data_IF_689456751536
#
_entry.id   IF_689456751536
#
_cell.length_a   1.000
_cell.length_b   1.000
_cell.length_c   1.000
_cell.angle_alpha   90.00
_cell.angle_beta   90.00
_cell.angle_gamma   90.00
#
_symmetry.space_group_name_H-M   'P 1'
#
loop_
_entity.id
_entity.type
_entity.pdbx_description
1 polymer ?
#
# COMPACT_ATOMS: atom_id res chain seq x y z
N UNK A 1 54.39 -39.01 -9.25
CA UNK A 1 54.07 -37.74 -7.80
C UNK A 1 54.15 -36.06 -9.01
N UNK A 2 54.56 -35.25 -9.82
CA UNK A 2 55.11 -34.40 -10.18
C UNK A 2 54.10 -33.86 -11.02
N UNK A 3 53.20 -35.02 -11.91
CA UNK A 3 52.14 -34.96 -13.20
C UNK A 3 50.66 -34.91 -12.82
N UNK A 4 50.56 -35.60 -11.46
CA UNK A 4 49.66 -35.55 -10.58
C UNK A 4 48.92 -33.91 -10.37
N UNK A 5 49.75 -33.43 -9.97
CA UNK A 5 50.38 -32.04 -9.00
C UNK A 5 49.72 -31.56 -10.18
N UNK A 6 50.33 -31.09 -11.19
CA UNK A 6 50.21 -30.36 -12.16
C UNK A 6 49.16 -30.43 -12.92
N UNK A 7 48.34 -31.54 -12.98
CA UNK A 7 46.67 -31.62 -13.56
C UNK A 7 45.75 -31.25 -12.21
N UNK A 8 46.13 -31.43 -10.88
CA UNK A 8 45.25 -30.86 -10.01
C UNK A 8 45.65 -29.08 -10.06
N UNK A 9 46.37 -28.52 -10.50
CA UNK A 9 46.92 -27.36 -10.54
C UNK A 9 46.02 -26.23 -11.35
N UNK A 10 46.00 -27.41 -12.64
CA UNK A 10 45.11 -27.16 -14.01
C UNK A 10 43.83 -26.94 -14.01
N UNK A 11 43.40 -28.30 -12.98
CA UNK A 11 41.70 -28.03 -12.48
C UNK A 11 41.38 -26.87 -11.46
N UNK A 12 42.35 -26.90 -10.84
CA UNK A 12 41.76 -25.53 -9.48
C UNK A 12 41.78 -24.12 -10.34
N UNK A 13 42.50 -24.12 -11.39
CA UNK A 13 42.49 -22.76 -12.46
C UNK A 13 41.34 -22.69 -13.32
N UNK A 14 40.83 -23.88 -13.98
CA UNK A 14 39.92 -23.89 -14.58
C UNK A 14 38.44 -23.99 -13.56
N UNK A 15 38.62 -24.05 -12.82
CA UNK A 15 37.65 -24.10 -11.73
C UNK A 15 37.37 -22.53 -10.90
N UNK A 16 38.65 -22.16 -10.77
CA UNK A 16 38.81 -20.84 -10.26
C UNK A 16 38.54 -19.99 -11.77
N UNK A 17 38.14 -19.82 -12.88
CA UNK A 17 38.05 -19.35 -14.15
C UNK A 17 36.86 -19.50 -14.28
N UNK A 18 36.11 -20.84 -14.35
CA UNK A 18 34.60 -20.83 -14.26
C UNK A 18 34.15 -20.16 -13.48
N UNK A 19 34.51 -20.35 -11.90
CA UNK A 19 33.67 -19.44 -10.90
C UNK A 19 34.07 -18.15 -11.00
N UNK A 20 35.09 -17.50 -11.34
CA UNK A 20 34.80 -16.25 -11.79
C UNK A 20 34.00 -15.75 -12.65
N UNK A 21 34.22 -16.41 -13.72
CA UNK A 21 32.87 -16.13 -15.50
C UNK A 21 31.32 -16.32 -14.86
N UNK A 22 31.54 -17.06 -13.86
CA UNK A 22 29.87 -17.14 -13.33
C UNK A 22 29.73 -16.11 -12.51
N UNK A 23 30.55 -15.68 -11.50
CA UNK A 23 30.45 -15.05 -10.71
C UNK A 23 30.41 -13.29 -11.38
N UNK A 24 30.85 -13.12 -12.54
CA UNK A 24 31.20 -11.70 -13.33
C UNK A 24 29.99 -11.81 -14.40
N UNK A 25 29.07 -13.11 -14.54
CA UNK A 25 27.91 -12.86 -15.51
C UNK A 25 26.43 -13.17 -14.28
N UNK A 26 26.67 -12.79 -13.36
CA UNK A 26 25.44 -12.47 -12.12
C UNK A 26 25.58 -10.64 -12.18
N UNK A 27 23.79 -10.88 -12.38
CA UNK A 27 24.11 -8.89 -12.73
C UNK A 27 24.18 -8.53 -11.28
N UNK A 28 24.73 -7.03 -12.02
CA UNK A 28 25.51 -6.40 -11.25
C UNK A 28 24.34 -5.24 -10.62
N UNK A 29 24.14 -5.45 -9.15
CA UNK A 29 23.14 -4.52 -8.52
C UNK A 29 23.64 -3.16 -8.73
N UNK A 30 23.75 -2.40 -9.64
CA UNK A 30 23.99 -0.60 -9.46
C UNK A 30 22.81 -0.46 -8.69
N UNK A 31 23.56 0.04 -7.75
CA UNK A 31 23.36 0.98 -5.93
C UNK A 31 23.08 2.30 -7.27
N UNK A 32 22.12 2.93 -7.34
CA UNK A 32 21.47 4.16 -7.07
C UNK A 32 22.37 5.00 -6.57
N UNK A 33 23.43 5.41 -6.18
CA UNK A 33 24.51 6.43 -5.85
C UNK A 33 23.72 8.12 -5.94
N UNK A 34 22.93 8.45 -6.46
CA UNK A 34 22.30 9.24 -6.60
C UNK A 34 21.60 9.73 -5.09
N UNK A 35 21.36 9.03 -4.29
CA UNK A 35 20.15 9.15 -3.00
C UNK A 35 21.07 9.16 -1.85
N UNK A 36 21.26 10.17 -0.99
CA UNK A 36 22.04 10.65 0.06
C UNK A 36 20.82 9.52 0.76
N UNK A 37 21.83 8.64 1.56
CA UNK A 37 21.08 7.97 2.58
C UNK A 37 20.94 8.13 4.37
N UNK A 38 20.12 9.07 4.54
CA UNK A 38 19.54 9.95 5.90
C UNK A 38 18.17 9.87 6.04
N UNK A 39 17.87 10.58 7.54
CA UNK A 39 16.71 10.14 7.64
C UNK A 39 15.93 11.36 7.44
N UNK A 40 16.70 12.22 6.73
CA UNK A 40 15.63 13.70 5.90
C UNK A 40 15.11 13.11 4.54
N UNK A 41 16.10 12.18 3.74
CA UNK A 41 16.08 11.72 2.46
C UNK A 41 14.44 10.66 2.83
N UNK A 42 14.46 9.80 3.72
CA UNK A 42 13.79 9.21 4.07
C UNK A 42 12.39 9.92 4.66
N UNK A 43 12.61 10.92 5.28
CA UNK A 43 11.59 11.60 5.47
C UNK A 43 10.56 11.92 4.19
N UNK A 44 11.19 12.46 3.31
CA UNK A 44 11.24 13.15 1.56
C UNK A 44 10.31 11.88 1.12
N UNK A 45 10.42 10.82 1.03
CA UNK A 45 10.37 9.59 0.64
C UNK A 45 8.87 9.21 1.61
N UNK A 46 8.94 9.10 2.25
CA UNK A 46 7.75 8.41 3.19
C UNK A 46 6.69 9.32 2.71
N UNK A 47 6.75 11.01 2.94
CA UNK A 47 5.67 11.82 2.08
C UNK A 47 5.73 12.02 0.93
N UNK A 48 6.08 11.16 -0.05
CA UNK A 48 6.40 11.61 -1.70
C UNK A 48 6.60 10.57 -2.32
N UNK A 49 7.38 10.03 -3.39
CA UNK A 49 7.72 9.12 -3.68
C UNK A 49 7.01 7.23 -2.97
N UNK A 50 7.16 7.14 -1.68
CA UNK A 50 6.93 5.94 -1.52
C UNK A 50 5.71 5.96 -1.66
N UNK A 51 4.76 6.91 -0.85
CA UNK A 51 3.25 7.07 -0.77
C UNK A 51 2.80 6.62 0.72
N UNK A 52 3.89 6.38 1.85
CA UNK A 52 3.56 5.69 2.88
C UNK A 52 2.57 6.45 3.40
N UNK A 53 2.46 8.12 3.67
CA UNK A 53 1.78 8.84 4.09
C UNK A 53 0.17 8.11 3.47
N UNK A 54 0.07 7.88 2.01
CA UNK A 54 -1.86 7.80 1.86
C UNK A 54 -2.32 6.82 3.10
N UNK A 55 -1.44 5.89 3.27
CA UNK A 55 -2.09 5.04 4.64
C UNK A 55 -1.25 4.74 5.74
N UNK A 56 -0.76 5.33 5.87
CA UNK A 56 0.07 5.78 7.20
C UNK A 56 -0.02 6.89 7.67
N UNK A 57 -0.29 7.58 9.00
CA UNK A 57 0.16 8.99 9.40
C UNK A 57 1.55 8.76 10.53
N UNK A 58 1.76 10.34 10.99
CA UNK A 58 2.81 9.88 11.95
C UNK A 58 2.56 11.04 12.93
N UNK A 59 1.81 10.75 14.40
CA UNK A 59 0.95 11.77 15.23
C UNK A 59 0.05 11.67 14.63
N UNK A 60 -0.82 13.19 14.44
CA UNK A 60 -1.19 13.83 14.24
C UNK A 60 -1.49 14.19 12.78
N UNK A 61 -0.18 13.81 12.05
CA UNK A 61 0.29 14.68 10.39
C UNK A 61 -0.36 13.39 9.84
N UNK A 62 -0.88 13.44 8.65
CA UNK A 62 -1.69 12.23 7.45
C UNK A 62 -2.88 11.84 8.15
N UNK A 63 -3.15 10.61 7.18
CA UNK A 63 -4.41 10.22 7.07
C UNK A 63 -4.16 8.32 7.59
N UNK A 64 -4.75 8.51 8.71
CA UNK A 64 -4.47 6.76 8.90
C UNK A 64 -6.17 5.95 9.12
N UNK A 65 -6.61 6.03 8.01
CA UNK A 65 -7.77 4.87 8.26
C UNK A 65 -7.11 3.44 7.34
N UNK A 66 -6.24 3.35 6.59
CA UNK A 66 -5.47 2.23 6.20
C UNK A 66 -4.59 1.41 6.76
N UNK A 67 -3.68 2.29 7.79
CA UNK A 67 -2.07 1.41 8.26
C UNK A 67 -2.31 2.06 10.08
N UNK A 68 -1.45 1.28 10.49
CA UNK A 68 -1.54 2.12 11.87
C UNK A 68 -0.62 3.18 11.85
N UNK A 69 -1.05 3.92 12.80
CA UNK A 69 0.19 5.11 13.61
C UNK A 69 1.33 5.04 13.57
N UNK A 70 2.48 5.40 13.02
CA UNK A 70 3.64 5.29 13.27
C UNK A 70 4.58 6.46 14.07
N UNK A 71 3.96 7.02 14.67
CA UNK A 71 4.64 8.36 15.37
C UNK A 71 3.49 7.82 16.70
N UNK A 72 3.89 8.82 18.05
CA UNK A 72 3.19 8.95 19.13
C UNK A 72 1.90 8.88 18.81
N UNK A 73 1.16 8.74 19.59
CA UNK A 73 0.19 8.72 19.35
C UNK A 73 -1.26 8.17 20.52
N UNK A 74 -2.55 8.35 20.63
CA UNK A 74 -3.66 7.99 21.48
C UNK A 74 -3.73 6.63 21.22
N UNK A 75 -3.32 6.04 19.81
CA UNK A 75 -3.69 4.46 19.32
C UNK A 75 -2.97 3.51 19.98
N UNK A 76 -1.66 4.22 20.98
CA UNK A 76 -0.47 3.09 21.02
C UNK A 76 0.32 3.89 21.08
N UNK A 77 1.71 2.40 21.27
CA UNK A 77 2.70 3.14 21.44
C UNK A 77 3.60 3.49 20.43
N UNK A 78 4.73 4.52 20.20
CA UNK A 78 5.71 4.61 19.26
C UNK A 78 5.59 3.51 18.63
N UNK A 79 6.26 3.78 17.05
CA UNK A 79 6.53 2.62 16.15
C UNK A 79 7.59 1.62 16.45
N UNK A 80 9.12 2.67 17.44
CA UNK A 80 10.12 1.44 17.81
C UNK A 80 9.94 0.64 19.01
N UNK A 81 8.66 0.78 20.03
CA UNK A 81 8.17 -0.10 20.98
C UNK A 81 7.81 -1.15 20.56
N UNK A 82 6.81 -1.14 19.49
CA UNK A 82 6.41 -1.78 18.94
C UNK A 82 7.46 -2.99 17.64
N UNK A 83 7.94 -2.05 17.19
CA UNK A 83 8.95 -3.13 16.38
C UNK A 83 9.93 -3.77 17.23
N UNK A 84 10.31 -3.30 18.16
CA UNK A 84 11.10 -4.16 19.34
C UNK A 84 10.41 -5.39 20.36
N UNK A 85 9.62 -5.37 20.65
CA UNK A 85 8.38 -6.14 20.87
C UNK A 85 8.39 -7.34 19.80
N UNK A 86 8.20 -6.68 18.74
CA UNK A 86 7.57 -7.69 17.65
C UNK A 86 8.99 -8.14 17.52
N UNK A 87 10.12 -8.12 16.69
CA UNK A 87 11.38 -8.07 16.65
C UNK A 87 11.56 -9.33 17.70
N UNK A 88 11.58 -9.13 18.98
CA UNK A 88 11.45 -10.18 20.10
C UNK A 88 10.45 -11.68 19.88
N UNK A 89 9.41 -11.50 19.54
CA UNK A 89 8.48 -12.41 19.55
C UNK A 89 8.77 -13.08 18.30
N UNK A 90 9.10 -12.50 17.14
CA UNK A 90 9.54 -13.21 15.37
C UNK A 90 11.41 -13.73 15.63
N UNK A 91 11.67 -13.61 17.59
CA UNK A 91 13.29 -14.24 17.27
C UNK A 91 14.40 -13.34 16.25
N UNK A 92 13.68 -12.36 15.72
CA UNK A 92 14.41 -11.18 14.96
C UNK A 92 15.87 -10.54 15.49
N UNK A 93 17.35 -10.33 14.83
CA UNK A 93 18.16 -9.25 15.92
C UNK A 93 17.95 -8.30 16.40
N UNK A 94 16.83 -7.55 15.53
CA UNK A 94 16.67 -6.08 16.27
C UNK A 94 15.40 -5.50 15.24
N UNK A 95 15.17 -4.40 15.96
CA UNK A 95 13.69 -3.96 15.83
C UNK A 95 14.20 -3.16 13.91
N UNK A 96 15.48 -3.26 14.04
CA UNK A 96 15.49 -2.64 12.74
C UNK A 96 15.19 -3.70 11.66
N UNK A 97 15.37 -5.08 11.88
CA UNK A 97 15.20 -6.05 11.04
C UNK A 97 13.71 -6.32 10.88
N UNK A 98 13.22 -5.89 11.88
CA UNK A 98 11.74 -5.97 11.54
C UNK A 98 11.24 -5.09 10.94
N UNK A 99 11.69 -3.73 11.07
CA UNK A 99 11.13 -2.65 10.38
C UNK A 99 11.69 -2.84 8.62
N UNK A 100 12.86 -3.45 8.61
CA UNK A 100 13.16 -3.98 7.08
C UNK A 100 12.53 -4.49 6.25
N UNK A 101 11.51 -5.99 7.17
CA UNK A 101 10.96 -7.27 6.96
C UNK A 101 9.19 -6.83 6.53
N UNK A 102 8.96 -5.24 7.43
CA UNK A 102 7.87 -5.25 7.40
C UNK A 102 7.36 -4.29 5.52
N UNK A 103 8.70 -3.91 5.15
CA UNK A 103 8.91 -3.11 3.79
C UNK A 103 9.32 -4.35 2.79
N UNK A 104 10.05 -5.05 3.23
CA UNK A 104 10.22 -5.97 2.57
C UNK A 104 8.82 -7.39 2.20
N UNK A 105 8.68 -7.61 3.18
CA UNK A 105 7.09 -8.71 2.79
C UNK A 105 5.90 -8.22 4.06
N UNK A 106 5.23 -7.06 3.49
CA UNK A 106 4.68 -6.34 4.01
C UNK A 106 3.10 -7.04 4.37
N UNK A 107 3.06 -8.29 3.80
CA UNK A 107 1.77 -9.51 4.11
C UNK A 107 2.59 -10.33 5.35
N UNK A 108 4.04 -10.78 5.60
CA UNK A 108 4.22 -11.57 6.86
C UNK A 108 4.04 -11.73 7.77
N UNK A 109 3.39 -10.19 8.36
CA UNK A 109 2.32 -9.26 9.19
C UNK A 109 1.68 -8.69 9.35
N UNK A 110 0.18 -8.42 9.52
CA UNK A 110 -0.71 -7.49 9.35
C UNK A 110 -0.94 -7.44 11.09
N UNK A 111 -0.80 -5.79 11.27
CA UNK A 111 -1.13 -5.63 12.71
C UNK A 111 -2.99 -5.59 12.99
N UNK A 112 -3.01 -6.38 14.05
CA UNK A 112 -4.33 -6.59 14.41
C UNK A 112 -5.22 -5.36 14.41
N UNK A 113 -6.35 -5.51 13.80
CA UNK A 113 -7.32 -4.66 13.56
C UNK A 113 -7.32 -3.64 11.89
N UNK A 114 -6.07 -4.15 11.29
CA UNK A 114 -6.00 -3.31 9.92
C UNK A 114 -6.13 -5.03 8.87
N UNK A 115 -6.04 -4.56 7.68
CA UNK A 115 -5.94 -5.29 6.77
C UNK A 115 -4.98 -5.66 5.87
N UNK A 116 -4.75 -7.05 5.15
CA UNK A 116 -3.44 -6.79 4.38
C UNK A 116 -3.37 -6.00 3.12
N UNK A 117 -3.33 -4.51 2.79
CA UNK A 117 -3.29 -3.60 2.14
C UNK A 117 -1.91 -2.72 1.84
N UNK A 118 -1.21 -3.05 2.61
CA UNK A 118 0.08 -2.31 2.20
C UNK A 118 0.82 -2.93 1.19
N UNK A 119 1.22 -2.31 -0.12
CA UNK A 119 2.13 -2.67 -1.28
C UNK A 119 3.57 -2.50 -0.98
N UNK A 120 3.95 -3.77 -2.04
CA UNK A 120 5.12 -4.40 -2.08
C UNK A 120 5.62 -2.58 -2.83
N UNK A 121 6.37 -1.65 -1.85
CA UNK A 121 6.82 -0.29 -2.62
C UNK A 121 8.66 -0.84 -3.23
N UNK A 122 8.55 -1.60 -2.99
CA UNK A 122 10.08 -1.61 -4.41
C UNK A 122 9.43 -2.31 -5.61
N UNK A 123 8.51 -2.49 -5.95
CA UNK A 123 8.13 -3.13 -7.48
C UNK A 123 6.87 -1.76 -7.62
N UNK A 124 6.61 -1.87 -8.73
CA UNK A 124 5.67 -1.06 -9.06
C UNK A 124 4.08 -0.99 -8.79
N UNK A 125 3.54 -0.06 -8.72
CA UNK A 125 3.94 1.75 -9.13
C UNK A 125 4.72 2.21 -8.58
N UNK A 126 5.46 2.12 -7.35
CA UNK A 126 6.03 2.77 -6.20
C UNK A 126 7.65 3.07 -6.43
N UNK A 127 8.32 1.98 -7.00
CA UNK A 127 9.65 1.73 -7.15
C UNK A 127 10.49 2.79 -6.50
N UNK A 128 10.72 2.07 -4.98
CA UNK A 128 11.80 2.28 -3.92
C UNK A 128 12.99 1.70 -4.52
N UNK A 129 13.73 2.48 -4.70
CA UNK A 129 15.52 1.77 -4.67
C UNK A 129 15.28 1.02 -3.36
N UNK A 130 16.60 -0.15 -3.40
CA UNK A 130 17.49 -0.30 -2.40
C UNK A 130 17.30 0.86 -1.47
N UNK A 131 18.53 1.48 -1.67
CA UNK A 131 19.11 2.97 -1.54
C UNK A 131 17.81 3.86 -0.37
N UNK A 132 16.64 3.50 -1.15
CA UNK A 132 15.77 4.56 -0.97
C UNK A 132 14.96 4.09 0.55
N UNK A 133 14.62 2.46 0.55
CA UNK A 133 14.23 2.33 1.10
C UNK A 133 15.01 1.93 2.67
N UNK A 134 16.24 2.22 2.84
CA UNK A 134 17.50 2.36 3.75
C UNK A 134 16.72 3.56 4.34
N UNK A 135 16.58 4.72 3.55
CA UNK A 135 16.06 6.15 3.64
C UNK A 135 15.19 6.15 4.86
N UNK A 136 14.37 5.30 4.29
CA UNK A 136 12.96 5.56 5.05
C UNK A 136 12.66 5.01 6.37
N UNK A 137 13.53 3.41 6.79
CA UNK A 137 13.87 2.69 7.94
C UNK A 137 14.48 3.73 8.45
N UNK A 138 16.12 4.58 7.85
CA UNK A 138 16.22 5.42 9.02
C UNK A 138 15.31 6.33 9.70
N UNK A 139 14.36 7.06 8.88
CA UNK A 139 13.48 8.05 9.35
C UNK A 139 12.23 7.57 10.38
N UNK A 140 12.00 5.79 9.71
CA UNK A 140 10.97 5.71 10.68
C UNK A 140 11.99 4.93 12.04
N UNK A 141 13.33 5.38 12.25
CA UNK A 141 13.97 4.66 13.43
C UNK A 141 14.57 6.20 14.00
N UNK A 142 14.59 7.15 13.49
CA UNK A 142 14.83 8.47 13.47
C UNK A 142 13.47 8.93 14.54
N UNK A 143 12.25 8.71 14.15
CA UNK A 143 10.81 8.92 15.22
C UNK A 143 10.92 8.58 16.30
N UNK A 144 11.72 7.50 16.79
CA UNK A 144 12.19 7.24 18.15
C UNK A 144 13.21 7.75 18.89
N UNK A 145 14.14 8.47 18.29
CA UNK A 145 14.98 9.09 18.29
C UNK A 145 16.43 8.57 18.13
N UNK A 146 16.18 6.95 17.66
CA UNK A 146 17.46 6.31 16.97
C UNK A 146 17.96 7.12 16.32
N UNK A 147 18.80 7.86 16.09
CA UNK A 147 19.82 8.21 15.17
C UNK A 147 21.19 7.36 14.88
N UNK A 148 21.08 5.94 15.26
CA UNK A 148 22.24 5.43 14.94
C UNK A 148 22.51 5.16 13.65
N UNK A 149 24.02 5.28 12.92
CA UNK A 149 24.32 5.03 11.73
C UNK A 149 24.36 3.00 11.44
N UNK A 150 23.49 1.96 11.88
CA UNK A 150 23.93 0.82 11.90
C UNK A 150 23.48 0.53 10.51
N UNK A 151 24.42 -0.21 9.72
CA UNK A 151 24.82 -0.66 8.83
C UNK A 151 22.98 -1.29 7.85
N UNK A 152 21.79 -0.95 7.48
CA UNK A 152 20.94 -1.63 7.19
C UNK A 152 20.95 -2.47 5.99
N UNK A 153 20.54 -4.03 6.54
CA UNK A 153 20.99 -5.16 5.78
C UNK A 153 19.29 -5.25 5.03
N UNK A 154 18.94 -4.93 3.27
CA UNK A 154 18.16 -5.80 2.94
C UNK A 154 17.82 -6.91 2.60
N UNK A 155 16.79 -8.25 2.44
CA UNK A 155 16.92 -9.28 2.35
C UNK A 155 17.47 -9.56 0.58
N UNK A 156 17.93 -10.64 0.74
CA UNK A 156 18.75 -11.16 -0.81
C UNK A 156 17.70 -11.21 -1.82
N UNK A 157 16.40 -11.72 -1.28
CA UNK A 157 15.36 -11.85 -1.98
C UNK A 157 14.41 -9.94 -3.00
N UNK A 158 14.34 -9.17 -1.98
CA UNK A 158 14.48 -7.89 -2.10
C UNK A 158 15.46 -7.10 -3.38
N UNK A 159 16.63 -7.23 -2.86
CA UNK A 159 17.25 -7.19 -4.09
C UNK A 159 17.33 -7.76 -4.99
N UNK A 160 17.44 -9.45 -5.40
CA UNK A 160 17.30 -9.93 -6.23
C UNK A 160 15.77 -9.88 -7.37
N UNK A 161 14.54 -9.45 -6.42
CA UNK A 161 13.38 -9.12 -6.87
C UNK A 161 13.12 -8.11 -7.48
N UNK A 162 14.16 -6.37 -7.12
CA UNK A 162 14.36 -4.98 -7.31
C UNK A 162 14.48 -5.16 -8.88
N UNK A 163 13.45 -5.09 -10.06
CA UNK A 163 14.24 -4.61 -11.29
C UNK A 163 14.16 -3.14 -11.88
N UNK A 164 15.30 -2.41 -12.04
CA UNK A 164 15.44 -1.09 -12.51
C UNK A 164 13.89 -1.03 -13.40
N UNK A 165 13.67 -0.11 -13.36
CA UNK A 165 12.22 0.37 -13.98
C UNK A 165 11.75 -0.24 -15.05
N UNK A 166 11.10 -1.63 -15.24
CA UNK A 166 10.39 -1.39 -16.44
C UNK A 166 9.46 -0.18 -16.06
N UNK A 167 8.85 -0.56 -17.63
CA UNK A 167 7.64 0.77 -17.92
C UNK A 167 6.70 0.27 -17.12
N UNK A 168 5.78 0.84 -16.41
CA UNK A 168 4.90 0.51 -15.69
C UNK A 168 3.58 0.22 -16.84
N UNK A 169 3.53 -1.34 -16.82
CA UNK A 169 2.43 -1.92 -17.81
C UNK A 169 2.83 -1.60 -19.39
N UNK A 170 3.11 -2.35 -20.04
CA UNK A 170 3.30 -2.00 -21.64
C UNK A 170 1.85 -2.30 -21.79
N UNK A 171 1.03 -1.14 -22.49
CA UNK A 171 -0.33 -1.04 -22.72
C UNK A 171 -1.22 -1.98 -22.37
N UNK A 172 -2.12 -0.92 -21.10
CA UNK A 172 -3.46 -1.34 -20.74
C UNK A 172 -4.38 -1.03 -22.29
N UNK A 173 -5.00 -2.34 -22.70
CA UNK A 173 -6.36 -2.41 -23.87
C UNK A 173 -6.87 -1.65 -23.27
N UNK A 174 -7.56 -0.40 -23.73
CA UNK A 174 -8.71 0.21 -23.32
C UNK A 174 -8.67 1.98 -23.49
N UNK A 175 -9.50 2.92 -23.69
CA UNK A 175 -9.95 4.14 -24.30
C UNK A 175 -9.65 4.67 -22.98
N UNK A 176 -8.83 5.64 -22.14
CA UNK A 176 -9.27 6.31 -20.80
C UNK A 176 -10.35 7.04 -20.83
N UNK A 177 -10.45 7.72 -22.39
CA UNK A 177 -11.68 8.79 -22.23
C UNK A 177 -12.93 7.79 -21.51
N UNK A 178 -13.61 7.03 -22.73
CA UNK A 178 -14.21 6.27 -22.40
C UNK A 178 -14.44 5.78 -21.60
N UNK A 179 -13.50 5.26 -20.46
CA UNK A 179 -13.62 4.78 -19.13
C UNK A 179 -13.82 5.97 -17.88
N UNK A 180 -13.27 7.25 -18.11
CA UNK A 180 -14.06 8.10 -17.45
C UNK A 180 -15.31 8.77 -17.87
N UNK A 181 -15.40 8.95 -18.92
CA UNK A 181 -16.77 8.89 -19.45
C UNK A 181 -17.98 8.14 -18.50
N UNK A 182 -17.72 6.50 -18.12
CA UNK A 182 -18.19 5.91 -17.89
C UNK A 182 -18.28 5.80 -15.93
N UNK A 183 -16.95 6.46 -15.44
CA UNK A 183 -16.79 6.46 -14.32
C UNK A 183 -17.40 7.40 -13.86
N UNK A 184 -18.00 8.42 -14.42
CA UNK A 184 -18.89 9.34 -14.31
C UNK A 184 -20.23 9.61 -14.86
N UNK A 185 -20.41 8.25 -15.34
CA UNK A 185 -22.33 8.20 -15.91
C UNK A 185 -22.76 7.63 -14.62
N UNK A 186 -23.49 8.51 -13.75
CA UNK A 186 -24.53 7.81 -12.50
C UNK A 186 -25.69 7.41 -12.86
N UNK A 187 -26.03 7.55 -14.21
CA UNK A 187 -27.04 6.69 -14.40
C UNK A 187 -27.16 5.21 -14.99
N UNK A 188 -25.32 5.10 -15.25
CA UNK A 188 -25.31 3.72 -16.10
C UNK A 188 -24.99 2.49 -15.39
N UNK A 189 -24.04 1.35 -15.77
CA UNK A 189 -24.12 0.41 -15.35
C UNK A 189 -22.60 0.37 -14.25
N UNK A 190 -21.64 1.38 -14.67
CA UNK A 190 -20.68 1.51 -13.44
C UNK A 190 -21.10 2.75 -12.50
N UNK A 191 -21.56 3.43 -13.22
CA UNK A 191 -21.69 5.00 -12.35
C UNK A 191 -20.81 4.43 -10.93
N UNK A 192 -19.44 4.59 -10.56
CA UNK A 192 -18.33 4.94 -9.86
C UNK A 192 -18.14 5.45 -9.13
N UNK A 193 -18.21 6.88 -9.87
CA UNK A 193 -18.68 8.45 -8.99
C UNK A 193 -20.01 8.52 -7.99
N UNK A 194 -20.46 7.78 -8.08
CA UNK A 194 -21.85 7.98 -7.05
C UNK A 194 -20.79 7.33 -5.67
N UNK A 195 -19.96 6.99 -5.77
CA UNK A 195 -19.21 6.28 -4.10
C UNK A 195 -17.92 6.64 -4.04
N UNK A 196 -17.72 6.92 -5.13
CA UNK A 196 -15.71 7.48 -5.45
C UNK A 196 -15.24 8.34 -6.18
N UNK A 197 -14.78 8.85 -5.39
CA UNK A 197 -14.06 10.39 -5.99
C UNK A 197 -12.73 10.02 -6.95
N UNK A 198 -13.21 10.56 -8.59
CA UNK A 198 -11.94 10.83 -9.35
C UNK A 198 -11.39 12.01 -10.53
N UNK A 199 -10.90 12.00 -10.96
CA UNK A 199 -10.38 13.30 -11.63
C UNK A 199 -11.36 13.37 -12.60
N UNK A 200 -12.14 14.51 -13.15
CA UNK A 200 -12.92 14.66 -14.50
C UNK A 200 -11.97 14.92 -15.72
N UNK A 201 -12.41 15.62 -16.75
CA UNK A 201 -11.63 16.04 -18.07
C UNK A 201 -10.77 17.41 -17.94
N UNK A 202 -11.35 18.24 -16.70
CA UNK A 202 -10.41 18.80 -16.04
C UNK A 202 -9.33 19.20 -15.08
N UNK A 203 -9.31 18.04 -14.88
CA UNK A 203 -8.28 17.48 -13.42
C UNK A 203 -8.41 17.95 -12.05
N UNK A 204 -10.00 17.85 -12.49
CA UNK A 204 -10.77 18.77 -10.73
C UNK A 204 -11.22 17.02 -10.29
N UNK A 205 -11.14 17.59 -8.81
CA UNK A 205 -11.98 15.87 -8.27
C UNK A 205 -13.64 16.56 -8.23
N UNK A 206 -13.73 15.34 -8.61
CA UNK A 206 -15.17 15.11 -8.65
C UNK A 206 -15.97 13.70 -8.11
N UNK A 207 -17.27 13.33 -8.05
CA UNK A 207 -17.67 12.09 -7.13
C UNK A 207 -18.24 12.56 -5.61
N UNK A 208 -18.67 11.16 -5.00
CA UNK A 208 -18.81 11.00 -3.78
C UNK A 208 -18.02 10.84 -2.75
N UNK A 209 -17.47 11.00 -1.46
CA UNK A 209 -16.79 10.61 -0.51
C UNK A 209 -17.33 9.32 0.30
N UNK A 210 -18.02 8.71 -0.08
CA UNK A 210 -18.71 7.41 -0.03
C UNK A 210 -17.70 6.25 0.55
N UNK A 211 -17.13 5.79 -0.29
CA UNK A 211 -16.00 5.02 -1.21
C UNK A 211 -14.78 5.79 -0.75
N UNK A 212 -13.58 4.73 -1.29
CA UNK A 212 -12.18 5.33 -1.05
C UNK A 212 -12.27 6.58 -2.36
N UNK A 213 -10.89 7.36 -1.84
CA UNK A 213 -10.62 8.37 -3.04
C UNK A 213 -9.76 7.54 -3.92
N UNK A 214 -9.97 7.43 -5.23
CA UNK A 214 -9.32 7.37 -6.30
C UNK A 214 -8.56 7.89 -7.01
N UNK A 215 -8.74 9.28 -6.83
CA UNK A 215 -7.61 10.45 -7.80
C UNK A 215 -5.91 10.00 -7.58
N UNK A 216 -5.41 9.41 -6.86
CA UNK A 216 -4.17 8.57 -6.99
C UNK A 216 -3.78 7.66 -6.83
N UNK A 217 -4.88 6.29 -7.11
CA UNK A 217 -4.72 5.18 -7.19
C UNK A 217 -3.42 4.59 -8.03
N UNK A 218 -3.34 4.51 -9.21
CA UNK A 218 -2.61 4.36 -9.90
C UNK A 218 -1.11 4.81 -9.24
N UNK A 219 -0.82 5.55 -8.12
CA UNK A 219 0.64 5.74 -7.72
C UNK A 219 1.04 5.08 -6.92
N UNK A 220 -0.20 3.98 -5.99
CA UNK A 220 0.29 3.41 -4.97
C UNK A 220 -0.63 1.63 -5.40
N UNK A 221 -1.46 1.64 -6.57
CA UNK A 221 -1.80 0.39 -6.83
C UNK A 221 -1.73 -0.06 -8.40
N UNK A 222 -1.50 -1.41 -8.52
CA UNK A 222 -1.10 -2.26 -9.59
C UNK A 222 -2.58 -2.25 -10.58
N UNK A 223 -2.49 -2.38 -11.87
CA UNK A 223 -3.68 -2.35 -12.21
C UNK A 223 -4.35 -3.49 -11.87
N UNK A 224 -3.75 -4.60 -11.62
CA UNK A 224 -3.79 -6.00 -11.67
C UNK A 224 -4.70 -6.34 -10.28
N UNK A 225 -4.63 -5.31 -9.04
CA UNK A 225 -5.12 -4.83 -7.98
C UNK A 225 -6.29 -4.18 -7.99
N UNK A 226 -6.52 -3.14 -8.95
CA UNK A 226 -7.60 -2.22 -9.16
C UNK A 226 -8.67 -3.43 -10.66
N UNK A 227 -8.40 -3.50 -11.11
CA UNK A 227 -9.40 -4.80 -11.82
C UNK A 227 -9.78 -5.63 -10.50
N UNK A 228 -9.18 -6.38 -10.04
CA UNK A 228 -9.50 -7.41 -8.74
C UNK A 228 -10.44 -6.99 -8.27
N UNK A 229 -10.31 -5.36 -7.81
CA UNK A 229 -11.14 -4.99 -6.88
C UNK A 229 -12.48 -4.52 -7.33
N UNK A 230 -12.27 -4.04 -8.75
CA UNK A 230 -13.88 -3.74 -9.31
C UNK A 230 -14.69 -5.09 -9.52
N UNK A 231 -14.06 -6.51 -9.99
CA UNK A 231 -14.68 -7.34 -10.29
C UNK A 231 -15.02 -8.43 -8.70
N UNK A 232 -14.16 -8.28 -7.99
CA UNK A 232 -14.65 -8.92 -6.44
C UNK A 232 -14.02 -8.13 -5.54
N UNK A 233 -15.25 -6.87 -5.24
CA UNK A 233 -14.70 -5.84 -4.29
C UNK A 233 -14.69 -6.69 -2.50
N UNK A 234 -15.55 -7.89 -2.56
CA UNK A 234 -15.60 -8.37 -0.90
C UNK A 234 -14.04 -8.99 -0.86
N UNK A 235 -13.13 -9.23 -2.00
CA UNK A 235 -11.78 -10.15 -1.14
C UNK A 235 -11.01 -9.45 -0.45
N UNK A 236 -11.38 -7.95 -0.25
CA UNK A 236 -11.09 -7.75 1.09
C UNK A 236 -11.60 -6.04 1.08
N UNK A 237 -12.43 -5.66 2.48
CA UNK A 237 -13.19 -5.04 2.02
C UNK A 237 -11.95 -3.68 2.53
N UNK A 238 -11.61 -2.45 1.97
CA UNK A 238 -10.21 -1.55 2.04
C UNK A 238 -11.42 -0.84 3.59
N UNK A 239 -10.02 -0.98 4.55
CA UNK A 239 -10.26 -0.08 5.96
C UNK A 239 -10.62 1.17 5.68
N UNK A 240 -11.38 1.27 6.81
CA UNK A 240 -12.19 2.94 7.30
C UNK A 240 -13.24 2.79 5.95
N UNK A 241 -13.87 1.77 5.38
CA UNK A 241 -14.84 1.53 4.36
C UNK A 241 -15.87 0.58 4.59
N UNK A 242 -15.19 -0.60 5.68
CA UNK A 242 -16.41 -1.13 6.17
C UNK A 242 -17.66 -0.99 7.01
N UNK A 243 -18.75 -1.23 6.01
CA UNK A 243 -19.88 -0.61 6.16
C UNK A 243 -20.28 -1.35 7.77
N UNK A 244 -20.84 -0.40 8.63
CA UNK A 244 -21.50 -1.15 10.10
C UNK A 244 -23.20 -0.98 10.11
N UNK A 245 -23.63 -1.69 10.56
CA UNK A 245 -24.99 -1.45 10.98
C UNK A 245 -24.95 -1.21 12.48
N UNK A 246 -25.56 -0.18 12.84
CA UNK A 246 -25.69 0.48 14.09
C UNK A 246 -27.24 -0.03 14.95
N UNK A 247 -27.45 -0.38 15.98
CA UNK A 247 -28.45 -0.81 16.51
C UNK A 247 -28.40 0.07 17.90
N UNK A 248 -29.25 1.35 17.92
CA UNK A 248 -29.38 2.36 19.04
C UNK A 248 -30.37 1.75 19.96
N UNK A 249 -30.32 2.42 21.29
CA UNK A 249 -30.64 1.89 22.32
C UNK A 249 -32.62 2.41 22.06
N UNK A 250 -32.70 3.26 21.30
CA UNK A 250 -33.61 3.73 21.16
C UNK A 250 -34.45 2.86 19.93
N UNK A 251 -34.16 1.79 19.43
CA UNK A 251 -34.25 0.67 18.49
C UNK A 251 -34.11 0.93 16.78
N UNK A 252 -33.78 2.21 16.46
CA UNK A 252 -33.21 2.58 15.08
C UNK A 252 -32.01 1.66 15.24
N UNK A 253 -32.30 1.27 13.72
CA UNK A 253 -31.38 0.84 12.93
C UNK A 253 -30.56 2.07 11.93
N UNK A 254 -29.12 2.08 11.60
CA UNK A 254 -28.56 2.78 10.78
C UNK A 254 -26.98 2.02 10.16
N UNK A 255 -27.35 2.39 9.04
CA UNK A 255 -26.22 1.91 7.85
C UNK A 255 -25.42 2.47 7.43
N UNK A 256 -24.34 2.37 7.46
CA UNK A 256 -23.24 3.52 6.15
C UNK A 256 -21.88 2.54 7.15
N UNK A 257 -21.01 4.16 6.94
CA UNK A 257 -19.83 3.60 6.39
C UNK A 257 -19.30 5.02 7.63
N UNK A 258 -18.28 4.70 8.58
CA UNK A 258 -17.63 5.48 9.61
C UNK A 258 -16.47 6.42 8.78
N UNK A 259 -17.04 7.72 9.07
CA UNK A 259 -16.00 8.65 8.58
C UNK A 259 -14.96 8.89 9.49
N UNK A 260 -15.75 9.15 10.88
CA UNK A 260 -14.85 9.76 11.84
C UNK A 260 -15.64 9.10 13.55
N UNK A 261 -14.49 9.21 14.06
CA UNK A 261 -14.69 8.79 15.53
C UNK A 261 -13.92 9.14 16.96
N UNK A 262 -14.82 10.09 17.80
CA UNK A 262 -13.92 10.33 18.76
C UNK A 262 -14.67 9.63 20.08
N UNK A 263 -14.15 9.77 21.04
CA UNK A 263 -14.59 9.37 22.41
C UNK A 263 -16.09 9.38 22.38
N UNK A 264 -16.49 10.43 22.22
CA UNK A 264 -18.04 10.60 22.67
C UNK A 264 -19.22 9.85 21.31
N UNK A 265 -18.67 10.43 20.21
CA UNK A 265 -19.33 10.28 18.84
C UNK A 265 -18.67 9.63 17.55
N UNK A 266 -19.34 9.04 16.42
CA UNK A 266 -19.23 8.81 15.98
C UNK A 266 -19.84 9.16 14.55
N UNK A 267 -19.11 9.69 13.15
CA UNK A 267 -20.16 10.04 12.30
C UNK A 267 -20.39 9.24 11.27
N UNK A 268 -21.54 8.84 10.69
CA UNK A 268 -21.44 7.22 9.73
C UNK A 268 -22.35 8.17 8.66
N UNK A 269 -21.52 7.96 7.38
CA UNK A 269 -21.86 8.54 6.13
C UNK A 269 -23.35 7.02 5.66
N UNK A 270 -23.74 7.70 5.18
CA UNK A 270 -25.30 6.63 4.24
C UNK A 270 -25.13 6.36 2.70
N UNK A 271 -25.54 5.61 2.17
CA UNK A 271 -25.33 5.93 1.30
C UNK A 271 -25.97 6.56 0.18
N UNK A 272 -26.91 7.56 0.28
CA UNK A 272 -27.37 8.26 -0.22
C UNK A 272 -26.32 10.21 0.36
N UNK A 273 -25.29 9.78 1.02
CA UNK A 273 -24.31 10.62 1.37
C UNK A 273 -24.77 11.91 2.38
N UNK A 274 -25.97 11.26 3.29
CA UNK A 274 -26.55 11.70 4.69
C UNK A 274 -25.61 11.59 5.68
N UNK A 275 -24.98 12.35 6.56
CA UNK A 275 -24.09 12.21 7.75
C UNK A 275 -24.88 12.06 8.37
N UNK A 276 -24.50 10.80 9.56
CA UNK A 276 -25.32 11.04 10.98
C UNK A 276 -24.15 10.78 11.91
N UNK A 277 -24.62 12.15 12.85
CA UNK A 277 -24.05 12.09 14.15
C UNK A 277 -24.51 10.68 15.22
N UNK A 278 -23.77 9.85 15.36
CA UNK A 278 -24.30 9.08 16.45
C UNK A 278 -23.16 9.39 17.99
N UNK A 279 -24.12 9.59 19.15
CA UNK A 279 -23.81 9.20 20.01
C UNK A 279 -23.11 8.07 20.48
N UNK A 280 -22.18 7.77 21.19
CA UNK A 280 -21.93 6.35 21.61
C UNK A 280 -22.24 5.73 22.63
N UNK A 281 -22.99 6.81 23.21
CA UNK A 281 -23.53 6.46 24.58
C UNK A 281 -25.17 6.11 24.08
N UNK A 282 -25.55 6.18 22.76
CA UNK A 282 -27.05 5.38 22.30
C UNK A 282 -26.89 4.63 21.42
N UNK A 283 -25.61 3.64 21.53
CA UNK A 283 -25.03 2.90 20.11
C UNK A 283 -25.51 1.65 21.33
N UNK A 284 -26.44 0.59 21.18
CA UNK A 284 -26.78 -0.93 21.56
C UNK A 284 -25.80 -1.91 21.25
N UNK A 285 -25.75 -1.91 19.82
CA UNK A 285 -24.95 -2.88 19.14
C UNK A 285 -23.65 -1.94 17.78
N UNK A 286 -23.18 -2.60 17.35
CA UNK A 286 -22.62 -2.19 16.52
C UNK A 286 -21.55 -4.12 15.64
N UNK A 287 -22.12 -3.85 14.39
CA UNK A 287 -22.18 -4.89 13.43
C UNK A 287 -21.41 -4.77 12.21
N UNK A 288 -20.21 -4.86 12.18
CA UNK A 288 -19.35 -4.89 10.56
C UNK A 288 -20.18 -5.42 9.90
N UNK A 289 -20.55 -5.30 8.45
CA UNK A 289 -20.69 -6.30 7.51
C UNK A 289 -19.44 -6.76 7.13
N UNK A 290 -19.77 -8.25 6.48
CA UNK A 290 -18.96 -9.06 5.86
C UNK A 290 -18.96 -8.83 4.54
N UNK A 291 -19.68 -8.40 3.20
CA UNK A 291 -19.57 -8.06 2.02
C UNK A 291 -19.51 -6.36 2.05
N UNK A 292 -19.12 -6.00 1.05
CA UNK A 292 -18.68 -4.84 0.27
C UNK A 292 -19.95 -3.83 0.36
N UNK A 293 -19.93 -2.61 0.66
CA UNK A 293 -21.20 -1.65 -0.19
C UNK A 293 -20.84 -1.25 -1.45
N UNK A 294 -19.68 -1.94 -1.99
CA UNK A 294 -19.16 -2.00 -3.40
C UNK A 294 -20.16 -2.80 -4.04
N UNK A 295 -20.81 -3.08 -5.72
CA UNK A 295 -21.89 -3.89 -6.16
C UNK A 295 -20.33 -4.80 -6.54
N UNK A 296 -21.03 -6.05 -6.37
CA UNK A 296 -19.81 -7.19 -7.02
C UNK A 296 -20.28 -8.05 -8.04
N UNK A 297 -20.71 -7.46 -8.61
CA UNK A 297 -22.01 -8.00 -10.54
C UNK A 297 -21.26 -6.92 -11.70
N UNK A 298 -20.03 -6.67 -11.35
CA UNK A 298 -20.13 -5.31 -12.58
C UNK A 298 -18.92 -6.09 -14.03
N UNK A 299 -18.83 -7.70 -13.05
CA UNK A 299 -18.35 -8.63 -14.19
C UNK A 299 -19.20 -8.86 -15.51
N UNK A 300 -20.83 -8.69 -14.96
CA UNK A 300 -21.94 -9.15 -15.51
C UNK A 300 -22.74 -7.62 -16.04
N UNK A 301 -22.30 -6.51 -15.57
CA UNK A 301 -23.16 -5.58 -15.95
C UNK A 301 -21.93 -4.84 -16.72
N UNK A 302 -20.91 -4.98 -16.94
CA UNK A 302 -19.93 -4.70 -18.05
C UNK A 302 -19.25 -5.25 -18.82
N UNK A 303 -19.01 -5.10 -20.15
CA UNK A 303 -18.22 -5.72 -21.64
C UNK A 303 -17.04 -5.57 -20.69
N UNK A 304 -16.24 -6.57 -21.81
CA UNK A 304 -14.76 -6.46 -21.30
C UNK A 304 -14.27 -5.71 -21.90
N UNK A 305 -14.49 -4.38 -22.61
CA UNK A 305 -14.32 -3.30 -23.60
C UNK A 305 -14.26 -1.69 -22.13
N UNK A 306 -15.10 -2.21 -22.03
CA UNK A 306 -16.07 -1.43 -20.31
C UNK A 306 -15.27 -1.34 -19.60
N UNK A 307 -14.90 -2.64 -18.98
CA UNK A 307 -13.67 -2.78 -17.77
C UNK A 307 -12.57 -2.20 -18.59
N UNK A 308 -12.06 -2.80 -19.34
CA UNK A 308 -10.37 -2.49 -19.75
C UNK A 308 -10.58 -0.76 -20.00
N UNK A 309 -11.58 -0.10 -20.54
CA UNK A 309 -11.76 1.17 -20.87
C UNK A 309 -11.70 2.16 -19.45
N UNK A 310 -12.24 1.66 -18.44
CA UNK A 310 -12.62 2.24 -16.71
C UNK A 310 -11.17 1.93 -16.47
N UNK A 311 -10.56 0.95 -16.12
CA UNK A 311 -9.04 0.48 -16.34
C UNK A 311 -8.15 1.74 -16.79
N UNK A 312 -8.12 1.57 -18.33
CA UNK A 312 -7.58 2.36 -18.84
C UNK A 312 -7.57 4.14 -18.25
N UNK A 313 -8.91 4.24 -17.48
CA UNK A 313 -9.06 5.51 -17.07
C UNK A 313 -8.13 5.61 -16.01
N UNK A 314 -8.59 4.77 -14.84
CA UNK A 314 -8.15 4.40 -13.38
C UNK A 314 -6.45 4.35 -13.30
N UNK A 315 -5.95 3.95 -14.34
CA UNK A 315 -4.53 3.95 -14.45
C UNK A 315 -3.23 5.48 -14.77
N UNK A 316 -4.56 6.01 -15.45
CA UNK A 316 -3.99 7.17 -15.81
C UNK A 316 -4.10 8.29 -14.20
N UNK A 317 -5.15 8.22 -13.27
CA UNK A 317 -4.65 8.50 -11.53
C UNK A 317 -3.59 8.08 -11.12
N UNK A 318 -2.44 8.99 -11.55
CA UNK A 318 -0.96 8.72 -10.91
C UNK A 318 -0.40 9.90 -9.38
N UNK A 319 -1.83 10.68 -9.79
CA UNK A 319 -1.32 12.07 -8.87
C UNK A 319 -0.05 12.91 -9.63
N UNK A 320 -0.59 14.24 -9.46
CA UNK A 320 0.69 15.27 -9.79
C UNK A 320 1.79 15.19 -8.63
#
# INVERSE_FOLDING_TARGET
>A
MLKNILIALSILSILSYSIYKWIASLPKVEFDESVEVNWRSGEKLFWGKGRCSVCHRIGERGYALRGPNLGQSKDGPILSLRARERAWQLGLASSTEYLVQTIAEPGAFVVPGYNNEMPEVFKAPIFLTPAEIKAVVLYLKSLAGDTTFVEIRLPQELLASYQAEKKPHDEISGDSTAGRLLFFDLVGPAACAACHTGLNSAGKVEGSTIGPDLTAIAGFRTPEYILRKIINPDFNIVSGYTEVVIRTKGGRFLVGVIKEENKDNLQLIERNENLILVSKKDIHSRMPQKLSSMPSNYSDLLTQKQLDDLLAYLVTLKEN
#
